data_IF_677094008515
#
_entry.id   IF_677094008515
#
_cell.length_a   1.000
_cell.length_b   1.000
_cell.length_c   1.000
_cell.angle_alpha   90.00
_cell.angle_beta   90.00
_cell.angle_gamma   90.00
#
_symmetry.space_group_name_H-M   'P 1'
#
loop_
_entity.id
_entity.type
_entity.pdbx_description
1 polymer ?
#
# COMPACT_ATOMS: atom_id res chain seq x y z
N UNK A 1 -13.88 -47.03 -31.11
CA UNK A 1 -13.27 -46.35 -29.48
C UNK A 1 -12.63 -46.06 -30.02
N UNK A 2 -12.31 -44.36 -29.33
CA UNK A 2 -11.85 -43.63 -29.53
C UNK A 2 -10.00 -44.06 -28.71
N UNK A 3 -8.80 -43.42 -28.98
CA UNK A 3 -7.86 -43.71 -28.59
C UNK A 3 -7.46 -43.10 -26.59
N UNK A 4 -8.21 -42.22 -26.60
CA UNK A 4 -9.03 -41.54 -25.11
C UNK A 4 -9.26 -42.68 -24.39
N UNK A 5 -10.48 -43.71 -25.31
CA UNK A 5 -11.46 -44.42 -24.37
C UNK A 5 -10.45 -45.74 -23.45
N UNK A 6 -9.47 -45.53 -24.03
CA UNK A 6 -8.17 -47.16 -24.30
C UNK A 6 -6.90 -46.79 -23.29
N UNK A 7 -7.05 -45.02 -23.16
CA UNK A 7 -5.75 -44.76 -22.35
C UNK A 7 -6.18 -43.26 -21.50
N UNK A 8 -6.44 -43.28 -20.45
CA UNK A 8 -6.94 -42.33 -19.33
C UNK A 8 -5.59 -41.47 -18.54
N UNK A 9 -5.23 -40.82 -18.94
CA UNK A 9 -3.83 -40.08 -18.51
C UNK A 9 -4.48 -38.83 -17.55
N UNK A 10 -4.04 -38.86 -16.48
CA UNK A 10 -4.70 -37.79 -14.79
C UNK A 10 -3.46 -37.58 -14.54
N UNK A 11 -2.71 -36.28 -15.38
CA UNK A 11 -1.98 -35.34 -14.59
C UNK A 11 -2.34 -34.37 -13.80
N UNK A 12 -1.84 -34.57 -12.29
CA UNK A 12 -2.05 -33.78 -11.30
C UNK A 12 -0.74 -32.92 -10.79
N UNK A 13 -0.86 -32.06 -11.24
CA UNK A 13 0.83 -31.44 -10.97
C UNK A 13 0.05 -30.95 -9.59
N UNK A 14 1.42 -31.20 -8.52
CA UNK A 14 1.21 -30.61 -7.11
C UNK A 14 2.41 -29.55 -7.17
N UNK A 15 2.13 -28.33 -7.32
CA UNK A 15 3.37 -27.44 -6.85
C UNK A 15 2.66 -26.65 -5.36
N UNK A 16 3.93 -26.85 -4.81
CA UNK A 16 3.90 -26.15 -3.37
C UNK A 16 3.79 -24.81 -3.52
N UNK A 17 2.33 -23.99 -3.12
CA UNK A 17 2.16 -22.56 -3.26
C UNK A 17 2.86 -22.04 -2.20
N UNK A 18 3.64 -21.01 -2.99
CA UNK A 18 4.50 -19.77 -1.44
C UNK A 18 3.06 -18.96 -1.58
N UNK A 19 2.86 -18.39 -0.36
CA UNK A 19 2.37 -17.43 0.31
C UNK A 19 2.73 -16.37 -0.27
N UNK A 20 1.54 -15.55 -1.13
CA UNK A 20 1.76 -14.37 -1.80
C UNK A 20 1.39 -13.26 -0.91
N UNK A 21 2.92 -12.06 -0.88
CA UNK A 21 2.16 -11.00 -0.11
C UNK A 21 0.81 -9.98 -0.74
N UNK A 22 -0.08 -9.84 0.26
CA UNK A 22 -1.15 -8.68 -0.21
C UNK A 22 -0.96 -7.45 -0.18
N UNK A 23 -0.79 -7.04 -1.07
CA UNK A 23 -0.62 -5.27 -1.67
C UNK A 23 -2.40 -4.69 -1.83
N UNK A 24 -3.05 -5.39 -1.83
CA UNK A 24 -4.73 -4.67 -2.21
C UNK A 24 -5.46 -4.76 -0.64
N UNK A 25 -5.11 -5.08 0.74
CA UNK A 25 -5.75 -5.52 1.96
C UNK A 25 -5.36 -4.03 3.03
N UNK A 26 -6.55 -3.27 3.31
CA UNK A 26 -6.34 -2.38 4.48
C UNK A 26 -6.63 -2.98 5.48
N UNK A 27 -5.61 -2.25 6.40
CA UNK A 27 -5.83 -2.65 7.98
C UNK A 27 -6.69 -0.96 8.32
N UNK A 28 -7.88 -1.90 9.25
CA UNK A 28 -8.09 -0.48 10.40
C UNK A 28 -8.02 -0.29 11.51
N UNK A 29 -7.02 0.49 12.02
CA UNK A 29 -6.91 0.21 13.44
C UNK A 29 -7.83 1.31 14.20
N UNK A 30 -8.52 0.55 15.33
CA UNK A 30 -9.13 1.07 16.15
C UNK A 30 -8.81 1.11 18.00
N UNK A 31 -9.51 1.72 18.88
CA UNK A 31 -9.10 1.22 19.75
C UNK A 31 -10.76 0.54 20.45
N UNK A 32 -11.17 -0.19 20.90
CA UNK A 32 -12.60 -0.44 21.20
C UNK A 32 -12.63 -1.64 22.42
N UNK A 33 -13.44 -2.15 23.02
CA UNK A 33 -13.62 -3.27 24.17
C UNK A 33 -14.40 -4.22 23.42
N UNK A 34 -13.43 -5.29 23.30
CA UNK A 34 -14.52 -6.47 22.67
C UNK A 34 -15.74 -6.97 24.07
N UNK A 35 -16.55 -6.77 22.65
CA UNK A 35 -17.74 -7.19 23.71
C UNK A 35 -18.85 -6.04 24.15
N UNK A 36 -18.37 -4.68 24.33
CA UNK A 36 -19.24 -3.63 24.55
C UNK A 36 -20.28 -3.38 23.47
N UNK A 37 -20.74 -2.50 23.72
CA UNK A 37 -22.23 -1.98 22.99
C UNK A 37 -22.09 -1.69 21.45
N UNK A 38 -21.78 -2.08 20.66
CA UNK A 38 -21.66 -1.60 19.21
C UNK A 38 -20.58 -2.14 18.65
N UNK A 39 -19.74 -3.26 19.44
CA UNK A 39 -18.68 -4.08 19.07
C UNK A 39 -18.82 -5.34 19.25
N UNK A 40 -18.18 -6.60 18.54
CA UNK A 40 -18.33 -7.67 18.40
C UNK A 40 -18.63 -8.91 19.68
N UNK A 41 -19.22 -9.35 20.20
CA UNK A 41 -19.08 -10.32 21.04
C UNK A 41 -17.79 -10.85 22.03
N UNK A 42 -17.30 -11.06 20.79
CA UNK A 42 -16.10 -11.74 20.95
C UNK A 42 -14.78 -11.33 19.80
N UNK A 43 -14.06 -10.88 20.05
CA UNK A 43 -12.44 -9.97 19.18
C UNK A 43 -11.20 -9.78 19.58
N UNK A 44 -10.45 -10.60 19.36
CA UNK A 44 -9.04 -10.99 19.73
C UNK A 44 -8.11 -9.58 19.27
N UNK A 45 -7.78 -9.73 18.49
CA UNK A 45 -6.35 -8.68 18.15
C UNK A 45 -7.06 -8.49 16.53
N UNK A 46 -7.45 -9.23 15.39
CA UNK A 46 -7.66 -9.02 14.08
C UNK A 46 -8.65 -9.67 13.35
N UNK A 47 -9.16 -9.18 12.94
CA UNK A 47 -10.76 -9.92 12.20
C UNK A 47 -10.73 -9.45 10.60
N UNK A 48 -10.92 -10.61 9.91
CA UNK A 48 -11.41 -9.43 8.31
C UNK A 48 -12.48 -10.32 7.67
N UNK A 49 -12.36 -8.68 7.19
CA UNK A 49 -14.30 -8.72 6.67
C UNK A 49 -14.14 -8.79 5.19
N UNK A 50 -15.44 -9.53 3.96
CA UNK A 50 -15.37 -9.02 2.68
C UNK A 50 -16.35 -8.23 2.62
N UNK A 51 -17.24 -7.93 3.20
CA UNK A 51 -18.30 -6.59 3.10
C UNK A 51 -18.50 -5.67 4.25
N UNK A 52 -19.24 -4.66 4.33
CA UNK A 52 -20.10 -3.98 5.15
C UNK A 52 -20.84 -4.67 6.13
N UNK A 53 -21.82 -5.79 5.23
CA UNK A 53 -22.15 -6.50 5.84
C UNK A 53 -22.08 -7.49 6.75
N UNK A 54 -20.86 -8.23 6.83
CA UNK A 54 -20.43 -8.90 7.09
C UNK A 54 -20.13 -7.98 8.38
N UNK A 55 -19.58 -6.90 8.58
CA UNK A 55 -19.08 -6.22 9.63
C UNK A 55 -20.85 -6.14 10.54
N UNK A 56 -21.50 -5.95 9.76
CA UNK A 56 -23.03 -5.61 10.78
C UNK A 56 -23.63 -7.01 11.13
N UNK A 57 -23.17 -7.97 10.37
CA UNK A 57 -23.72 -9.52 11.07
C UNK A 57 -22.69 -9.90 12.21
N UNK A 58 -21.36 -9.19 12.13
CA UNK A 58 -20.50 -9.66 13.33
C UNK A 58 -21.19 -8.54 14.59
N UNK A 59 -22.01 -7.94 14.49
CA UNK A 59 -22.50 -6.68 15.46
C UNK A 59 -21.44 -5.26 15.77
N UNK A 60 -21.32 -5.03 14.64
CA UNK A 60 -20.58 -4.14 15.14
C UNK A 60 -21.64 -2.74 14.27
N UNK A 61 -21.55 -1.88 14.83
CA UNK A 61 -23.00 -0.06 15.05
C UNK A 61 -22.22 0.20 13.97
N UNK A 62 -23.19 0.52 13.19
CA UNK A 62 -23.43 1.22 12.24
C UNK A 62 -23.41 2.49 12.32
N UNK A 63 -22.95 3.28 13.28
CA UNK A 63 -22.68 4.85 13.76
C UNK A 63 -21.12 4.90 14.37
N UNK A 64 -20.70 3.81 14.30
CA UNK A 64 -19.19 3.21 15.50
C UNK A 64 -18.39 3.67 13.78
N UNK A 65 -17.14 4.22 14.87
CA UNK A 65 -15.79 4.52 13.48
C UNK A 65 -15.14 3.69 12.64
N UNK A 66 -14.90 2.54 13.14
CA UNK A 66 -14.52 0.67 12.17
C UNK A 66 -15.61 0.63 11.12
N UNK A 67 -17.23 0.66 11.31
CA UNK A 67 -18.14 0.84 10.39
C UNK A 67 -17.91 1.58 9.12
N UNK A 68 -17.86 3.21 10.10
CA UNK A 68 -18.30 4.00 8.61
C UNK A 68 -16.50 4.27 7.78
N UNK A 69 -15.74 3.74 8.48
CA UNK A 69 -14.02 4.12 7.54
C UNK A 69 -14.29 2.45 6.68
N UNK A 70 -14.78 1.40 7.19
CA UNK A 70 -14.95 0.27 6.79
C UNK A 70 -16.07 0.86 5.38
N UNK A 71 -17.14 1.57 5.38
CA UNK A 71 -18.14 1.80 4.66
C UNK A 71 -17.33 2.42 3.70
N UNK A 72 -16.78 3.63 4.05
CA UNK A 72 -15.73 4.20 3.24
C UNK A 72 -14.87 3.44 2.48
N UNK A 73 -14.46 2.93 2.54
CA UNK A 73 -13.45 1.55 1.83
C UNK A 73 -14.15 0.88 0.56
N UNK A 74 -15.07 0.51 0.95
CA UNK A 74 -16.06 -0.48 0.43
C UNK A 74 -17.10 0.03 -0.68
N UNK A 75 -17.12 1.58 -0.55
CA UNK A 75 -18.18 2.10 -1.03
C UNK A 75 -17.28 2.50 -2.50
N UNK A 76 -15.66 2.64 -2.40
CA UNK A 76 -15.22 3.56 -3.61
C UNK A 76 -15.44 1.56 -5.11
N UNK A 77 -15.27 2.30 -6.17
CA UNK A 77 -15.16 1.34 -7.41
C UNK A 77 -14.32 1.86 -8.61
N UNK A 78 -13.67 0.42 -8.72
CA UNK A 78 -13.70 -1.03 -8.12
C UNK A 78 -13.36 -0.81 -6.42
N UNK A 79 -14.16 -1.62 -5.89
CA UNK A 79 -13.74 -2.36 -4.36
C UNK A 79 -12.57 -2.80 -4.42
N UNK A 80 -12.45 -2.87 -2.85
CA UNK A 80 -11.10 -4.10 -2.10
C UNK A 80 -12.47 -4.98 -2.11
N UNK A 81 -11.58 -6.63 -2.36
CA UNK A 81 -11.92 -7.69 -1.73
C UNK A 81 -12.38 -8.10 -0.47
N UNK A 82 -11.69 -7.40 0.15
CA UNK A 82 -11.44 -7.60 1.64
C UNK A 82 -10.91 -6.45 2.66
N UNK A 83 -11.24 -6.41 3.65
CA UNK A 83 -10.07 -5.46 4.73
C UNK A 83 -10.27 -6.24 6.26
N UNK A 84 -8.92 -5.77 6.81
CA UNK A 84 -8.95 -6.19 8.26
C UNK A 84 -9.29 -5.16 9.42
N UNK A 85 -9.49 -5.33 10.44
CA UNK A 85 -10.00 -4.51 11.17
C UNK A 85 -9.21 -5.29 12.64
N UNK A 86 -8.24 -4.07 13.12
CA UNK A 86 -7.33 -4.23 14.34
C UNK A 86 -8.01 -3.70 15.33
N UNK A 87 -7.74 -4.21 16.54
CA UNK A 87 -7.83 -3.67 17.84
C UNK A 87 -6.29 -3.30 18.49
N UNK A 88 -5.92 -2.08 18.51
CA UNK A 88 -5.54 -1.54 19.94
C UNK A 88 -6.01 -1.54 21.01
N UNK A 89 -5.40 -2.34 21.71
CA UNK A 89 -6.01 -2.84 23.55
C UNK A 89 -4.79 -1.95 23.89
N UNK A 90 -6.19 -0.99 25.17
CA UNK A 90 -5.66 -0.45 26.49
C UNK A 90 -4.78 -0.57 27.02
N UNK A 91 -4.42 -1.85 27.35
CA UNK A 91 -3.60 -2.40 27.95
C UNK A 91 -1.96 -2.66 27.29
N UNK A 92 -1.75 -2.21 26.33
CA UNK A 92 -0.47 -2.90 25.15
C UNK A 92 -0.08 -0.99 25.51
N UNK A 93 1.70 -1.23 25.87
CA UNK A 93 2.52 -0.46 26.32
C UNK A 93 2.44 0.96 25.32
N UNK A 94 2.28 1.14 24.12
CA UNK A 94 1.93 1.50 22.94
C UNK A 94 1.81 0.81 21.96
N UNK A 95 1.28 1.83 20.54
CA UNK A 95 0.43 1.55 19.37
C UNK A 95 1.49 0.58 18.91
N UNK A 96 2.54 0.40 18.78
CA UNK A 96 3.54 -0.31 18.03
C UNK A 96 3.29 -1.78 18.81
N UNK A 97 3.42 -2.23 19.84
CA UNK A 97 3.12 -3.38 20.72
C UNK A 97 1.51 -3.72 20.02
N UNK A 98 0.26 -3.07 19.79
CA UNK A 98 -0.89 -3.34 19.34
C UNK A 98 -0.30 -4.02 17.98
N UNK A 99 0.00 -3.22 17.23
CA UNK A 99 0.60 -3.10 16.02
C UNK A 99 1.12 -4.62 15.48
N UNK A 100 1.72 -4.89 16.67
CA UNK A 100 2.66 -6.20 16.54
C UNK A 100 1.83 -7.38 16.56
N UNK A 101 1.53 -7.43 17.71
CA UNK A 101 -0.16 -8.32 17.89
C UNK A 101 -0.91 -8.77 17.31
N UNK A 102 -1.44 -7.33 16.18
CA UNK A 102 -2.46 -7.37 15.12
C UNK A 102 -1.36 -8.04 14.23
N UNK A 103 -0.67 -8.17 13.57
CA UNK A 103 0.41 -8.98 12.66
C UNK A 103 0.78 -10.17 13.36
N UNK A 104 0.79 -10.39 15.00
CA UNK A 104 1.42 -12.27 15.03
C UNK A 104 -0.20 -13.26 14.70
N UNK A 105 -1.18 -11.89 14.69
CA UNK A 105 -2.72 -13.13 14.38
C UNK A 105 -3.04 -12.46 12.78
N UNK A 106 -2.87 -11.73 12.34
CA UNK A 106 -3.29 -11.69 10.63
C UNK A 106 -2.27 -10.40 9.82
N UNK A 107 -1.35 -10.82 9.82
CA UNK A 107 -0.19 -10.35 8.38
C UNK A 107 -0.45 -10.19 7.53
N UNK A 108 -1.61 -10.26 6.83
CA UNK A 108 -2.14 -10.22 5.38
C UNK A 108 -3.15 -9.12 4.99
N UNK A 109 -2.32 -7.92 5.40
CA UNK A 109 -2.50 -6.35 5.16
C UNK A 109 -1.21 -5.69 5.07
N UNK A 110 -1.65 -4.74 4.02
CA UNK A 110 -0.40 -3.78 3.47
C UNK A 110 -1.07 -2.66 3.78
N UNK A 111 -2.18 -1.65 3.61
CA UNK A 111 -2.06 -0.40 3.92
C UNK A 111 -2.82 -0.14 5.46
N UNK A 112 -2.80 0.33 5.77
CA UNK A 112 -3.17 1.05 7.37
C UNK A 112 -3.99 2.24 7.24
N UNK A 113 -5.26 2.60 7.83
CA UNK A 113 -5.70 3.75 8.17
C UNK A 113 -6.39 3.19 9.57
N UNK A 114 -6.34 4.63 10.22
CA UNK A 114 -6.14 4.81 11.82
C UNK A 114 -7.49 5.31 12.09
N UNK A 115 -8.32 5.02 12.81
CA UNK A 115 -9.40 6.01 13.86
C UNK A 115 -8.90 7.30 14.35
N UNK A 116 -9.69 8.26 13.54
CA UNK A 116 -9.28 9.52 14.06
C UNK A 116 -9.13 9.73 15.49
N UNK A 117 -9.61 8.97 16.47
CA UNK A 117 -9.50 9.30 17.87
C UNK A 117 -8.39 8.30 18.52
N UNK A 118 -7.19 7.99 17.90
CA UNK A 118 -6.14 7.58 18.42
C UNK A 118 -5.09 8.60 17.24
N UNK A 119 -5.22 9.18 16.62
CA UNK A 119 -4.53 10.20 15.97
C UNK A 119 -4.68 11.32 16.10
N UNK A 120 -4.59 11.97 17.21
CA UNK A 120 -5.79 13.58 17.79
C UNK A 120 -4.31 13.98 18.02
N UNK A 121 -3.01 13.52 18.37
CA UNK A 121 -1.77 14.61 18.25
C UNK A 121 -1.22 13.93 17.03
N UNK A 122 0.00 14.88 16.92
CA UNK A 122 1.32 14.63 15.95
C UNK A 122 1.91 13.40 16.37
N UNK A 123 2.22 13.49 17.44
CA UNK A 123 3.28 12.92 18.49
C UNK A 123 2.83 10.95 17.89
N UNK A 124 1.65 11.12 18.32
CA UNK A 124 1.11 9.28 17.97
C UNK A 124 0.83 9.00 16.59
N UNK A 125 0.47 10.13 16.06
CA UNK A 125 0.84 9.88 14.71
C UNK A 125 2.76 9.82 13.84
N UNK A 126 3.21 10.24 14.41
CA UNK A 126 4.59 9.82 14.38
C UNK A 126 4.71 8.65 14.89
N UNK A 127 4.11 7.91 16.52
CA UNK A 127 4.65 6.83 16.59
C UNK A 127 3.91 6.02 15.91
N UNK A 128 3.04 5.39 14.91
CA UNK A 128 2.43 5.28 13.69
C UNK A 128 3.37 5.02 12.74
N UNK A 129 3.41 6.14 12.60
CA UNK A 129 4.64 6.16 11.19
C UNK A 129 5.58 5.16 11.20
N UNK A 130 6.82 5.51 12.19
CA UNK A 130 7.90 5.34 12.65
C UNK A 130 7.66 3.35 12.48
N UNK A 131 6.35 2.74 13.09
CA UNK A 131 6.22 1.40 13.23
C UNK A 131 5.94 1.66 11.74
N UNK A 132 5.33 1.88 10.74
CA UNK A 132 4.95 1.37 9.42
C UNK A 132 6.24 1.69 8.68
N UNK A 133 7.07 2.88 8.84
CA UNK A 133 8.71 2.34 8.28
C UNK A 133 9.33 1.29 8.88
N UNK A 134 9.54 0.67 9.77
CA UNK A 134 10.14 -0.29 10.36
C UNK A 134 9.69 -1.69 9.22
N UNK A 135 8.29 -1.53 9.10
CA UNK A 135 7.35 -2.81 9.37
C UNK A 135 7.41 -3.09 7.51
N UNK A 136 7.95 -1.57 7.04
CA UNK A 136 7.62 -2.08 5.56
C UNK A 136 6.40 -1.77 5.05
N UNK A 137 5.32 -1.34 5.21
CA UNK A 137 4.00 -1.34 5.31
C UNK A 137 3.45 0.17 5.14
N UNK A 138 2.20 0.58 4.54
CA UNK A 138 1.65 2.14 4.01
C UNK A 138 1.20 2.70 5.14
N UNK A 139 0.84 3.76 5.13
CA UNK A 139 -0.35 4.99 5.82
C UNK A 139 -0.71 5.42 5.15
N UNK A 140 -1.99 5.62 5.41
CA UNK A 140 -2.68 7.07 4.72
C UNK A 140 -3.40 7.72 5.94
N UNK A 141 -3.29 8.76 7.03
CA UNK A 141 -3.35 9.28 7.86
C UNK A 141 -4.17 11.05 7.59
N UNK A 142 -5.35 10.67 8.08
CA UNK A 142 -6.41 12.27 8.19
C UNK A 142 -5.62 12.86 9.08
N UNK A 143 -5.98 14.25 9.07
CA UNK A 143 -5.79 15.16 9.79
C UNK A 143 -6.68 16.08 9.44
N UNK A 144 -6.95 16.84 10.57
CA UNK A 144 -7.94 18.36 10.70
C UNK A 144 -7.08 19.75 11.32
N UNK A 145 -6.01 19.26 11.05
CA UNK A 145 -4.85 20.38 11.78
C UNK A 145 -4.75 21.09 11.09
N UNK A 146 -5.16 22.69 10.79
CA UNK A 146 -5.50 23.89 10.56
C UNK A 146 -4.09 24.14 10.25
N UNK A 147 -2.67 23.72 11.12
CA UNK A 147 -1.65 24.61 11.25
C UNK A 147 -1.11 23.92 9.85
N UNK A 148 -1.38 22.62 9.26
CA UNK A 148 -0.81 22.24 8.05
C UNK A 148 -0.87 23.00 6.93
N UNK A 149 -2.02 23.57 6.79
CA UNK A 149 -2.23 24.94 5.88
C UNK A 149 -1.48 26.13 6.07
N UNK A 150 -0.95 26.48 6.86
CA UNK A 150 -0.03 27.61 7.77
C UNK A 150 1.66 27.33 7.16
N UNK A 151 1.88 28.02 6.34
CA UNK A 151 3.75 27.81 5.92
C UNK A 151 4.35 28.23 6.77
N UNK A 152 4.19 28.59 8.26
CA UNK A 152 4.85 29.04 9.69
C UNK A 152 5.29 28.20 10.34
N UNK A 153 3.88 27.49 10.42
CA UNK A 153 4.26 26.38 11.31
C UNK A 153 5.01 24.66 11.25
N UNK A 154 5.71 24.17 12.19
CA UNK A 154 6.96 23.50 11.89
C UNK A 154 6.26 22.45 13.05
N UNK A 155 4.97 22.25 13.35
CA UNK A 155 4.63 20.90 14.27
C UNK A 155 3.43 20.86 14.51
N UNK A 156 2.76 20.65 13.07
CA UNK A 156 1.93 19.92 12.89
C UNK A 156 2.46 18.47 11.77
N UNK A 157 1.52 17.72 11.62
CA UNK A 157 1.69 16.28 11.46
C UNK A 157 2.26 16.43 9.95
N UNK A 158 2.15 16.89 8.91
CA UNK A 158 2.54 16.72 7.56
C UNK A 158 4.32 17.44 7.82
N UNK A 159 4.35 18.47 8.36
CA UNK A 159 5.90 19.20 8.30
C UNK A 159 6.41 18.06 9.49
N UNK A 160 6.13 17.25 10.95
CA UNK A 160 6.84 16.46 11.13
C UNK A 160 7.52 15.12 10.66
N UNK A 161 6.17 14.77 10.14
CA UNK A 161 6.57 13.61 9.15
C UNK A 161 7.36 13.76 7.90
N UNK A 162 7.31 15.27 7.09
CA UNK A 162 8.19 15.54 5.89
C UNK A 162 9.76 15.33 6.61
N UNK A 163 9.74 16.27 7.90
CA UNK A 163 11.28 16.35 8.27
C UNK A 163 11.78 15.43 8.83
N UNK A 164 10.93 14.60 9.32
CA UNK A 164 11.69 12.89 9.58
C UNK A 164 11.61 11.89 8.26
N UNK A 165 11.54 12.61 7.13
CA UNK A 165 11.75 12.00 5.88
C UNK A 165 11.06 10.65 5.54
N UNK A 166 9.93 10.52 6.28
CA UNK A 166 9.00 9.06 6.12
C UNK A 166 8.81 8.84 4.63
N UNK A 167 8.93 7.57 4.18
CA UNK A 167 8.70 7.34 2.91
C UNK A 167 7.62 6.32 2.48
N UNK A 168 6.72 6.10 4.06
CA UNK A 168 6.14 5.10 3.72
C UNK A 168 4.29 5.88 4.55
N UNK A 169 4.47 7.24 4.47
CA UNK A 169 3.22 7.42 5.33
C UNK A 169 2.87 8.58 4.66
N UNK A 170 1.79 8.71 3.94
CA UNK A 170 1.18 9.70 3.36
C UNK A 170 -0.12 10.63 4.15
N UNK A 171 -0.18 12.08 4.40
CA UNK A 171 -0.60 12.53 4.73
C UNK A 171 -1.97 13.41 4.10
N UNK A 172 -3.45 13.19 4.77
CA UNK A 172 -4.14 14.03 4.00
C UNK A 172 -4.94 14.81 4.55
N UNK A 173 -5.08 15.74 4.42
CA UNK A 173 -5.77 17.35 5.04
C UNK A 173 -7.33 17.24 4.45
N UNK A 174 -7.81 17.32 5.59
CA UNK A 174 -9.00 17.35 5.03
C UNK A 174 -9.81 17.79 6.37
N UNK A 175 -10.96 19.15 6.17
CA UNK A 175 -11.75 19.36 7.50
C UNK A 175 -13.03 18.60 7.86
N UNK A 176 -13.28 18.67 9.06
CA UNK A 176 -13.97 17.47 9.41
C UNK A 176 -15.74 18.54 9.16
N UNK A 177 -16.00 17.72 8.35
CA UNK A 177 -17.61 17.95 7.55
C UNK A 177 -18.54 18.57 8.81
N UNK A 178 -19.57 19.43 8.67
CA UNK A 178 -20.62 19.72 10.01
C UNK A 178 -21.75 18.47 10.05
N UNK A 179 -21.11 17.81 9.24
CA UNK A 179 -22.59 16.27 8.99
C UNK A 179 -21.56 14.97 10.28
N UNK A 180 -20.50 15.30 10.34
CA UNK A 180 -19.80 14.24 10.62
C UNK A 180 -18.21 13.71 9.87
N UNK A 181 -17.38 12.71 10.49
CA UNK A 181 -16.11 12.60 10.00
C UNK A 181 -16.94 11.65 8.77
N UNK A 182 -16.21 11.88 7.22
CA UNK A 182 -16.71 11.18 6.29
C UNK A 182 -15.02 10.46 5.76
N UNK A 183 -14.39 9.95 6.55
CA UNK A 183 -13.03 9.59 6.26
C UNK A 183 -12.47 9.59 5.08
N UNK A 184 -11.45 10.78 4.84
CA UNK A 184 -10.66 10.49 3.30
C UNK A 184 -9.56 9.79 3.53
N UNK A 185 -8.34 9.66 3.96
CA UNK A 185 -8.04 8.67 3.97
C UNK A 185 -8.54 6.77 3.67
N UNK A 186 -9.48 6.80 4.34
CA UNK A 186 -10.27 5.39 4.61
C UNK A 186 -11.22 5.12 2.68
N UNK A 187 -11.38 6.10 2.28
CA UNK A 187 -12.19 6.35 0.90
C UNK A 187 -10.83 6.34 -0.59
N UNK A 188 -9.51 6.97 0.34
CA UNK A 188 -8.62 7.30 -0.32
C UNK A 188 -7.58 5.78 -0.81
N UNK A 189 -7.42 5.34 0.46
CA UNK A 189 -7.16 3.79 0.37
C UNK A 189 -7.74 3.08 -0.59
N UNK A 190 -9.42 2.91 -0.18
CA UNK A 190 -10.20 2.16 -1.02
C UNK A 190 -10.42 2.05 -2.10
N UNK A 191 -10.27 3.55 -2.78
CA UNK A 191 -10.22 4.24 -4.37
C UNK A 191 -8.71 3.32 -4.93
N UNK A 192 -7.51 3.45 -4.16
CA UNK A 192 -6.42 3.36 -4.69
C UNK A 192 -5.76 1.30 -4.45
N UNK A 193 -6.27 0.99 -3.72
CA UNK A 193 -6.35 -0.69 -3.09
C UNK A 193 -6.78 -1.68 -4.49
N UNK A 194 -7.65 -1.26 -5.21
CA UNK A 194 -7.84 -2.47 -6.45
C UNK A 194 -7.48 -2.75 -7.53
N UNK A 195 -6.28 -1.37 -8.10
CA UNK A 195 -5.65 -1.45 -8.88
C UNK A 195 -4.20 -2.31 -8.73
N UNK A 196 -3.20 -2.92 -9.75
CA UNK A 196 -2.21 -3.43 -9.67
C UNK A 196 -0.91 -2.21 -8.72
N UNK A 197 -0.25 -2.69 -7.70
CA UNK A 197 0.44 -1.80 -6.94
C UNK A 197 1.17 -1.21 -8.40
N UNK A 198 1.59 -0.23 -7.77
CA UNK A 198 2.27 1.24 -8.68
C UNK A 198 1.97 1.19 -10.29
N UNK A 199 0.57 0.63 -10.73
CA UNK A 199 0.65 0.78 -12.20
C UNK A 199 -0.56 2.36 -12.05
N UNK A 200 -1.31 3.18 -10.98
CA UNK A 200 -1.87 3.85 -10.83
C UNK A 200 -1.33 5.10 -9.84
N UNK A 201 -1.63 6.38 -10.59
CA UNK A 201 -1.38 7.78 -9.78
C UNK A 201 -2.26 7.52 -8.61
N UNK A 202 -1.85 8.25 -7.72
CA UNK A 202 -2.61 8.55 -6.09
C UNK A 202 -3.76 9.84 -6.80
N UNK A 203 -2.54 10.65 -7.40
CA UNK A 203 -3.58 11.89 -7.74
C UNK A 203 -4.79 11.89 -8.40
N UNK A 204 -5.73 13.03 -8.81
CA UNK A 204 -6.43 13.10 -9.42
C UNK A 204 -7.89 12.26 -8.77
N UNK A 205 -7.99 11.62 -7.80
CA UNK A 205 -8.97 10.69 -7.49
C UNK A 205 -9.95 11.02 -7.34
N UNK A 206 -11.12 10.65 -8.02
CA UNK A 206 -12.73 10.99 -7.25
C UNK A 206 -12.98 10.17 -6.04
N UNK A 207 -13.58 10.84 -4.58
CA UNK A 207 -13.43 9.71 -3.66
C UNK A 207 -15.00 10.00 -2.90
N UNK A 208 -15.67 8.54 -3.40
CA UNK A 208 -16.79 8.33 -3.19
C UNK A 208 -17.07 8.71 -1.86
N UNK A 209 -18.29 9.46 -1.31
CA UNK A 209 -18.74 9.71 0.21
C UNK A 209 -18.13 10.83 0.94
N UNK A 210 -16.99 11.44 0.33
CA UNK A 210 -15.79 12.60 0.62
C UNK A 210 -16.29 13.91 0.16
N UNK A 211 -16.82 14.81 0.89
CA UNK A 211 -16.73 16.51 1.13
C UNK A 211 -15.53 16.93 0.22
N UNK A 212 -15.21 17.65 -0.68
CA UNK A 212 -14.23 18.62 -1.14
C UNK A 212 -14.24 19.59 -0.29
N UNK A 213 -12.63 19.85 0.27
CA UNK A 213 -12.18 20.95 0.64
C UNK A 213 -12.20 21.96 0.24
N UNK A 214 -12.59 23.33 0.70
CA UNK A 214 -12.34 24.79 0.31
C UNK A 214 -10.56 25.18 0.50
N UNK A 215 -9.70 24.52 -0.48
CA UNK A 215 -8.49 25.33 -0.42
C UNK A 215 -8.42 26.23 -1.15
N UNK A 216 -7.53 27.35 -0.62
CA UNK A 216 -7.24 28.65 -1.07
C UNK A 216 -5.60 28.62 -1.47
N UNK A 217 -5.60 29.19 -2.76
CA UNK A 217 -4.34 29.31 -3.10
C UNK A 217 -3.19 29.10 -2.17
N UNK A 218 -3.00 30.23 -1.15
CA UNK A 218 -2.32 30.17 -0.30
C UNK A 218 -2.27 28.71 0.48
N UNK A 219 -3.03 28.10 1.31
CA UNK A 219 -3.29 26.61 1.61
C UNK A 219 -3.19 26.01 0.97
N UNK A 220 -2.74 25.62 -0.24
CA UNK A 220 -2.29 24.77 -1.55
C UNK A 220 -1.09 24.90 -1.19
N UNK A 221 -0.19 26.07 -1.28
CA UNK A 221 0.75 26.50 -1.18
C UNK A 221 1.27 26.24 -0.27
N UNK A 222 1.08 26.09 1.00
CA UNK A 222 1.59 25.92 2.53
C UNK A 222 1.51 24.29 2.54
N UNK A 223 0.12 23.34 1.99
CA UNK A 223 0.29 22.29 1.58
C UNK A 223 1.01 20.92 0.85
N UNK A 224 1.08 21.95 -0.36
CA UNK A 224 2.15 21.11 -1.36
C UNK A 224 3.58 21.46 -0.71
N UNK A 225 3.93 22.72 0.21
CA UNK A 225 5.60 22.57 0.69
C UNK A 225 5.71 21.81 1.56
N UNK A 226 4.74 20.89 2.32
CA UNK A 226 4.47 20.33 3.26
C UNK A 226 4.74 18.89 2.83
N UNK A 227 4.31 18.49 1.68
CA UNK A 227 4.03 17.04 0.84
C UNK A 227 2.48 16.56 1.68
N UNK A 228 1.77 17.44 1.99
CA UNK A 228 0.88 17.15 2.59
C UNK A 228 -0.24 17.18 1.16
N UNK A 229 -1.28 15.65 1.67
CA UNK A 229 -2.44 15.91 0.08
C UNK A 229 -3.46 16.52 0.44
N UNK A 230 -4.37 16.60 0.07
CA UNK A 230 -5.94 17.07 0.58
C UNK A 230 -7.23 16.66 -1.22
N UNK A 231 -8.09 17.00 -0.67
CA UNK A 231 -8.70 16.76 -1.21
C UNK A 231 -9.82 17.79 -1.71
N UNK A 232 -10.09 18.74 -3.08
CA UNK A 232 -10.47 19.92 -3.47
C UNK A 232 -11.10 20.09 -4.42
N UNK A 233 -11.61 21.10 -5.00
CA UNK A 233 -12.64 21.14 -6.34
C UNK A 233 -12.02 21.78 -7.10
N UNK A 234 -12.05 21.10 -8.30
CA UNK A 234 -11.50 21.91 -9.65
C UNK A 234 -12.10 21.88 -10.97
N UNK A 235 -11.87 23.25 -11.76
CA UNK A 235 -12.78 23.13 -12.40
C UNK A 235 -14.21 22.37 -12.66
N UNK A 236 -14.99 22.43 -11.31
CA UNK A 236 -16.10 21.69 -11.41
C UNK A 236 -15.97 19.92 -11.07
N UNK A 237 -14.63 19.32 -10.45
CA UNK A 237 -14.55 18.29 -10.26
C UNK A 237 -13.99 17.83 -9.27
N UNK A 238 -14.19 17.30 -8.19
CA UNK A 238 -13.61 16.88 -6.63
C UNK A 238 -12.73 16.09 -6.81
N UNK A 239 -11.26 16.34 -6.77
CA UNK A 239 -10.23 15.26 -7.12
C UNK A 239 -9.36 15.50 -6.14
N UNK A 240 -8.40 14.09 -5.39
CA UNK A 240 -7.55 14.11 -4.94
C UNK A 240 -5.83 15.09 -5.27
N UNK A 241 -5.78 16.06 -4.33
CA UNK A 241 -4.18 16.78 -4.93
C UNK A 241 -2.82 16.12 -4.53
N UNK A 242 -1.74 15.76 -5.29
CA UNK A 242 -0.44 15.16 -5.20
C UNK A 242 -0.46 14.20 -5.18
N UNK A 243 -0.52 13.22 -4.20
CA UNK A 243 -0.25 11.90 -3.95
C UNK A 243 0.78 11.76 -3.82
N UNK A 244 1.31 11.90 -2.82
CA UNK A 244 2.69 11.83 -2.09
C UNK A 244 2.97 11.23 -0.85
N UNK A 245 3.56 10.67 -0.69
CA UNK A 245 4.49 10.42 1.22
C UNK A 245 4.48 11.53 1.74
N UNK A 246 5.12 11.54 2.86
CA UNK A 246 5.72 12.77 4.25
C UNK A 246 7.02 13.48 3.20
N UNK A 247 8.11 12.25 2.69
CA UNK A 247 9.36 12.78 2.22
C UNK A 247 9.34 13.49 0.66
N UNK A 248 8.12 13.48 -0.01
CA UNK A 248 7.97 14.17 -1.05
C UNK A 248 8.25 12.76 -2.31
N UNK A 249 8.32 11.71 -2.23
CA UNK A 249 8.22 11.00 -3.27
C UNK A 249 6.54 10.59 -3.39
N UNK A 250 6.32 9.61 -4.60
CA UNK A 250 5.16 9.50 -5.10
C UNK A 250 4.64 7.88 -4.71
N UNK A 251 3.52 7.85 -4.49
CA UNK A 251 2.99 6.96 -3.19
C UNK A 251 2.93 5.23 -4.17
N UNK A 252 2.43 5.90 -5.84
CA UNK A 252 2.63 4.64 -6.37
C UNK A 252 4.18 4.09 -7.06
N UNK A 253 5.62 4.67 -7.01
CA UNK A 253 6.90 4.47 -6.49
C UNK A 253 6.79 3.60 -5.54
N UNK A 254 6.28 4.22 -4.39
CA UNK A 254 6.78 3.16 -2.77
C UNK A 254 6.01 2.24 -2.90
N UNK A 255 4.49 2.04 -3.62
CA UNK A 255 4.24 0.36 -3.49
C UNK A 255 4.34 -0.29 -4.34
N UNK A 256 4.87 0.57 -6.00
CA UNK A 256 5.33 -0.28 -6.88
C UNK A 256 6.86 -0.85 -6.73
N UNK A 257 7.26 -0.28 -5.75
CA UNK A 257 8.76 -1.11 -5.05
C UNK A 257 8.70 -1.88 -4.28
N UNK A 258 7.56 -1.95 -3.08
CA UNK A 258 7.34 -2.90 -2.20
C UNK A 258 7.15 -3.97 -2.89
N UNK A 259 6.04 -3.79 -3.88
CA UNK A 259 5.41 -5.11 -4.38
C UNK A 259 6.69 -5.83 -5.36
N UNK A 260 7.50 -5.25 -6.02
CA UNK A 260 8.46 -5.37 -6.86
C UNK A 260 9.52 -6.53 -6.16
N UNK A 261 9.69 -6.12 -5.04
CA UNK A 261 10.80 -6.68 -3.80
C UNK A 261 9.82 -7.97 -3.67
N UNK A 262 9.01 -8.33 -3.00
CA UNK A 262 8.24 -8.98 -2.78
C UNK A 262 8.16 -10.22 -3.59
N UNK A 263 7.25 -9.36 -4.93
CA UNK A 263 7.36 -10.75 -6.43
C UNK A 263 8.91 -11.20 -6.44
N UNK A 264 9.78 -10.59 -6.34
CA UNK A 264 11.34 -11.08 -6.41
C UNK A 264 11.57 -12.03 -5.59
N UNK A 265 11.50 -12.08 -4.48
CA UNK A 265 11.58 -12.84 -3.29
C UNK A 265 11.00 -14.18 -3.29
N UNK A 266 9.49 -13.94 -3.75
CA UNK A 266 8.30 -15.15 -3.72
C UNK A 266 8.93 -15.90 -4.62
N UNK A 267 8.80 -15.40 -6.37
CA UNK A 267 9.48 -15.78 -7.54
C UNK A 267 10.93 -17.12 -7.19
N UNK A 268 11.95 -16.56 -6.45
CA UNK A 268 13.22 -16.97 -6.66
C UNK A 268 12.74 -18.36 -4.93
N UNK A 269 12.20 -17.84 -4.18
CA UNK A 269 12.05 -18.85 -2.98
C UNK A 269 11.26 -19.93 -3.65
N UNK A 270 9.92 -19.81 -4.86
CA UNK A 270 9.30 -20.57 -4.93
C UNK A 270 9.56 -21.59 -5.97
N UNK A 271 11.10 -21.30 -6.77
CA UNK A 271 11.73 -22.28 -7.33
C UNK A 271 12.61 -22.80 -6.57
N UNK A 272 13.48 -22.45 -5.20
CA UNK A 272 13.91 -22.99 -4.37
C UNK A 272 12.98 -24.47 -4.07
N UNK A 273 11.66 -23.96 -3.58
CA UNK A 273 10.41 -24.98 -3.12
C UNK A 273 10.42 -26.21 -4.20
N UNK A 274 9.98 -25.74 -5.21
CA UNK A 274 9.44 -26.92 -6.17
C UNK A 274 10.38 -27.14 -6.90
N UNK A 275 11.48 -27.03 -6.90
CA UNK A 275 12.66 -28.03 -7.85
C UNK A 275 13.73 -28.66 -6.79
N UNK A 276 13.98 -30.20 -6.95
CA UNK A 276 14.91 -31.09 -6.06
C UNK A 276 15.88 -30.29 -6.12
N UNK A 277 16.51 -29.46 -6.50
CA UNK A 277 17.81 -28.92 -6.56
C UNK A 277 18.13 -27.58 -8.08
N UNK A 278 18.21 -26.54 -7.50
CA UNK A 278 18.83 -25.49 -8.69
C UNK A 278 20.02 -25.60 -8.33
N UNK A 279 20.42 -26.34 -9.73
CA UNK A 279 22.00 -26.37 -9.47
C UNK A 279 23.12 -25.45 -9.88
N UNK A 280 24.03 -25.60 -9.31
CA UNK A 280 25.41 -24.37 -8.92
C UNK A 280 26.04 -24.43 -10.04
N UNK A 281 25.68 -23.68 -10.90
CA UNK A 281 26.29 -24.37 -12.74
C UNK A 281 25.91 -22.61 -13.27
N UNK A 282 25.99 -22.86 -14.57
CA UNK A 282 25.56 -21.74 -15.60
C UNK A 282 24.06 -22.02 -15.81
N UNK A 283 23.49 -23.00 -15.44
CA UNK A 283 21.92 -23.39 -16.16
C UNK A 283 21.31 -23.04 -15.07
N UNK A 284 21.47 -23.21 -13.99
CA UNK A 284 20.51 -22.45 -12.63
C UNK A 284 20.77 -21.02 -12.60
N UNK A 285 21.98 -20.83 -12.94
CA UNK A 285 21.91 -19.28 -13.05
C UNK A 285 20.93 -18.65 -14.36
N UNK A 286 21.22 -19.11 -15.32
CA UNK A 286 19.73 -19.08 -16.18
C UNK A 286 18.77 -18.97 -15.93
N UNK A 287 18.62 -20.01 -15.09
CA UNK A 287 16.88 -20.21 -14.12
C UNK A 287 16.47 -18.82 -13.38
N UNK A 288 17.68 -18.47 -12.72
CA UNK A 288 17.18 -17.26 -11.30
C UNK A 288 16.96 -16.10 -12.50
N UNK A 289 17.97 -15.88 -13.42
CA UNK A 289 18.08 -14.76 -14.69
C UNK A 289 16.23 -14.72 -14.82
N UNK A 290 16.11 -15.95 -15.29
CA UNK A 290 14.71 -15.80 -16.17
C UNK A 290 13.70 -15.89 -15.28
N UNK A 291 13.74 -15.88 -13.95
CA UNK A 291 12.99 -15.55 -12.97
C UNK A 291 12.97 -13.85 -12.68
N UNK A 292 13.74 -13.62 -12.58
CA UNK A 292 13.94 -12.01 -12.34
C UNK A 292 13.22 -11.54 -13.44
N UNK A 293 13.73 -11.60 -14.38
CA UNK A 293 13.34 -11.10 -16.10
C UNK A 293 12.00 -11.42 -16.29
N UNK A 294 10.78 -12.55 -15.43
CA UNK A 294 9.47 -12.55 -15.26
C UNK A 294 9.05 -11.67 -14.75
N UNK A 295 9.54 -11.65 -13.74
CA UNK A 295 9.16 -10.58 -12.31
C UNK A 295 8.90 -9.35 -13.17
N UNK A 296 10.02 -8.95 -13.42
CA UNK A 296 10.26 -7.50 -14.23
C UNK A 296 9.40 -6.95 -15.42
N UNK A 297 8.98 -8.00 -16.29
CA UNK A 297 8.30 -7.95 -17.20
C UNK A 297 6.88 -7.93 -16.83
N UNK A 298 6.14 -8.49 -15.79
CA UNK A 298 4.96 -8.22 -14.93
C UNK A 298 5.17 -6.86 -14.44
N UNK A 299 5.70 -6.82 -13.82
CA UNK A 299 5.70 -5.20 -13.10
C UNK A 299 5.47 -4.04 -14.73
N UNK A 300 6.30 -4.70 -15.78
CA UNK A 300 6.37 -3.50 -16.73
C UNK A 300 4.90 -3.71 -17.39
N UNK A 301 4.50 -4.80 -17.73
CA UNK A 301 3.15 -4.81 -18.52
C UNK A 301 2.03 -4.30 -17.35
N UNK A 302 2.23 -4.18 -15.86
CA UNK A 302 1.13 -3.82 -14.64
C UNK A 302 1.52 -1.95 -15.02
N UNK A 303 2.36 -1.76 -15.78
CA UNK A 303 2.80 -0.43 -15.93
C UNK A 303 3.40 0.60 -14.57
N UNK A 304 4.19 -0.29 -14.07
CA UNK A 304 5.30 0.27 -13.13
C UNK A 304 6.60 0.62 -13.35
N UNK A 305 7.17 -0.93 -14.70
CA UNK A 305 8.41 -0.02 -15.42
C UNK A 305 8.00 0.13 -16.67
N UNK A 306 9.52 0.79 -17.04
CA UNK A 306 9.31 0.98 -18.47
C UNK A 306 10.36 -0.19 -19.52
N UNK A 307 9.58 -1.29 -20.13
CA UNK A 307 9.85 -2.25 -20.68
C UNK A 307 11.00 -1.99 -21.88
N UNK A 308 10.95 -1.40 -22.14
CA UNK A 308 12.45 -1.27 -22.80
C UNK A 308 13.88 -0.75 -21.91
N UNK A 309 13.31 -0.68 -20.87
CA UNK A 309 15.01 -0.34 -19.66
C UNK A 309 14.98 -1.40 -19.10
N UNK A 310 14.51 -2.60 -18.91
CA UNK A 310 14.78 -3.30 -18.29
C UNK A 310 16.02 -4.13 -18.73
N UNK A 311 17.01 -4.48 -17.78
CA UNK A 311 18.73 -5.00 -18.21
C UNK A 311 18.31 -5.68 -16.45
N UNK A 312 19.15 -7.27 -16.57
CA UNK A 312 19.16 -7.82 -15.69
C UNK A 312 20.80 -8.42 -16.40
N UNK A 313 21.62 -8.44 -15.25
CA UNK A 313 22.76 -9.14 -15.42
C UNK A 313 23.21 -10.19 -14.39
N UNK A 314 23.94 -11.05 -14.74
CA UNK A 314 23.80 -12.34 -13.89
C UNK A 314 25.73 -12.84 -14.40
N UNK A 315 26.34 -13.14 -12.64
CA UNK A 315 27.71 -13.84 -13.12
C UNK A 315 28.07 -14.93 -14.40
N UNK A 316 28.69 -15.41 -14.65
CA UNK A 316 28.90 -16.51 -15.30
C UNK A 316 29.54 -17.46 -14.22
N UNK A 317 29.51 -18.77 -14.05
CA UNK A 317 29.89 -19.80 -13.28
C UNK A 317 31.39 -19.70 -12.77
N UNK A 318 32.22 -19.51 -14.21
CA UNK A 318 33.57 -19.58 -13.85
C UNK A 318 34.14 -18.34 -13.26
N UNK A 319 33.51 -17.54 -12.96
CA UNK A 319 33.52 -16.06 -12.75
C UNK A 319 33.56 -15.97 -10.99
N UNK A 320 32.48 -16.42 -10.56
CA UNK A 320 31.78 -16.69 -8.79
C UNK A 320 32.91 -16.51 -8.27
N UNK A 321 33.42 -15.98 -7.16
CA UNK A 321 34.93 -16.71 -6.04
C UNK A 321 34.25 -17.88 -5.46
N UNK A 322 35.61 -18.53 -4.85
CA UNK A 322 35.72 -19.81 -4.47
C UNK A 322 34.86 -19.77 -3.13
N UNK A 323 34.67 -18.47 -2.19
CA UNK A 323 34.36 -18.50 -1.05
C UNK A 323 32.58 -18.49 -1.86
N UNK A 324 32.37 -18.00 -2.22
CA UNK A 324 30.63 -18.14 -2.76
C UNK A 324 30.10 -19.26 -2.97
N UNK A 325 31.04 -19.94 -4.16
CA UNK A 325 30.30 -21.68 -4.41
C UNK A 325 30.59 -22.41 -3.35
N UNK A 326 31.81 -22.49 -2.44
CA UNK A 326 31.46 -23.26 -0.94
C UNK A 326 30.25 -22.68 -0.14
N UNK A 327 30.07 -21.22 -0.07
CA UNK A 327 28.59 -21.30 0.96
C UNK A 327 27.31 -21.18 0.19
N UNK A 328 27.26 -21.82 -1.27
CA UNK A 328 26.30 -22.14 -1.97
C UNK A 328 25.00 -20.68 -1.91
N UNK A 329 26.33 -19.48 -2.03
CA UNK A 329 25.56 -18.36 -2.50
C UNK A 329 25.84 -17.97 -3.78
N UNK A 330 24.58 -17.61 -4.78
CA UNK A 330 24.93 -16.83 -5.82
C UNK A 330 24.70 -15.40 -6.00
N UNK A 331 25.97 -14.43 -5.73
CA UNK A 331 26.33 -12.88 -5.75
C UNK A 331 26.00 -12.74 -7.12
N UNK A 332 25.79 -11.22 -6.88
CA UNK A 332 25.73 -9.83 -8.21
C UNK A 332 24.99 -10.32 -9.16
N UNK A 333 24.03 -11.24 -8.82
CA UNK A 333 22.11 -10.89 -9.73
C UNK A 333 21.90 -9.62 -9.80
N UNK A 334 22.12 -9.02 -10.54
CA UNK A 334 21.54 -7.51 -10.81
C UNK A 334 20.79 -6.82 -11.72
N UNK A 335 19.75 -6.13 -11.91
CA UNK A 335 19.11 -5.57 -12.87
C UNK A 335 19.22 -4.04 -12.58
N UNK A 336 18.60 -3.23 -13.91
CA UNK A 336 18.16 -1.70 -13.50
C UNK A 336 16.87 -1.99 -14.56
N UNK A 337 16.15 -0.74 -14.27
CA UNK A 337 15.05 -0.32 -14.69
C UNK A 337 14.71 1.14 -14.84
N UNK A 338 13.85 1.98 -15.45
CA UNK A 338 13.43 2.71 -15.61
C UNK A 338 11.62 2.68 -14.62
N UNK A 339 11.35 3.36 -13.86
CA UNK A 339 10.06 3.61 -13.51
C UNK A 339 8.90 4.32 -14.38
N UNK A 340 8.22 3.71 -14.54
CA UNK A 340 6.68 4.32 -15.40
C UNK A 340 5.83 5.36 -14.62
N UNK A 341 6.40 6.51 -14.27
CA UNK A 341 5.94 7.67 -14.03
C UNK A 341 4.92 8.08 -15.15
N UNK A 342 3.69 8.71 -14.49
CA UNK A 342 2.79 9.28 -14.61
C UNK A 342 2.77 11.11 -14.70
N UNK A 343 2.34 11.35 -15.85
CA UNK A 343 2.05 13.31 -16.66
C UNK A 343 1.32 13.69 -15.45
N UNK A 344 1.55 14.57 -14.63
CA UNK A 344 1.14 15.18 -13.74
C UNK A 344 0.37 16.59 -13.86
N UNK A 345 1.33 17.35 -14.96
CA UNK A 345 1.05 18.51 -15.04
C UNK A 345 1.89 18.48 -16.82
N UNK A 346 0.95 19.45 -17.48
CA UNK A 346 1.70 19.82 -19.20
C UNK A 346 1.36 21.32 -19.26
N UNK A 347 2.61 21.82 -19.77
CA UNK A 347 2.35 23.09 -20.77
C UNK A 347 2.36 23.14 -21.86
N UNK A 348 1.23 23.59 -22.45
CA UNK A 348 1.31 23.92 -23.99
C UNK A 348 1.31 25.15 -24.31
N UNK A 349 2.54 25.79 -25.13
CA UNK A 349 2.66 27.27 -26.22
C UNK A 349 2.21 26.71 -27.40
N UNK A 350 1.48 28.13 -27.39
CA UNK A 350 1.09 27.90 -29.05
C UNK A 350 1.14 29.58 -29.61
N UNK A 351 1.27 29.62 -30.70
CA UNK A 351 1.54 31.22 -31.60
C UNK A 351 0.51 30.78 -32.15
N UNK A 352 -0.08 31.85 -32.44
CA UNK A 352 -1.40 31.88 -33.62
C UNK A 352 -0.78 33.59 -34.50
N UNK A 353 -0.40 33.11 -35.56
CA UNK A 353 -0.09 34.69 -36.26
C UNK A 353 -1.84 34.82 -37.38
N UNK A 354 -1.89 35.84 -38.20
CA UNK A 354 -2.94 36.05 -39.09
C UNK A 354 -2.38 36.48 -40.08
#
# INVERSE_FOLDING_TARGET
>A
MAYKDIVNINITRQTTSVSVAAFNVPLILSTFASGASGTPSTFTRAKSYGSVKALEDDGWSTTGAVYKMANAIFSQNPTVNRIVVGRADSNDDTVAASLNAICDEENSWYGLVVDPAMVDTTAKIAAIAAWIESAKKFSIIWTANVDCYDGTKTTDPAYTLKDLGYDRTAVIFHAVPSTGADYPDAAWMGEGFPYDPGSSTWAYKTLKGVASDNITASKETALVAKNCNFYSEVGGVKITQEGKVASGEWIDIIIGTDWLEARLREAVFSAFVNNRKVPYDDTGIAMIEGLVKGVLNKAASAGILQADSIVVTVPRYADIPQADKLADNLPDVKFTALYQGAIHRVTINGTISV
#
